data_IF_083141469673
#
_entry.id   IF_083141469673
#
_cell.length_a   1.000
_cell.length_b   1.000
_cell.length_c   1.000
_cell.angle_alpha   90.00
_cell.angle_beta   90.00
_cell.angle_gamma   90.00
#
_symmetry.space_group_name_H-M   'P 1'
#
loop_
_entity.id
_entity.type
_entity.pdbx_description
1 polymer ?
#
# COMPACT_ATOMS: atom_id res chain seq x y z
N UNK A 1 36.80 -1.15 -47.75
CA UNK A 1 36.11 -0.31 -48.10
C UNK A 1 34.70 -1.20 -47.23
N UNK A 2 34.65 -1.65 -46.36
CA UNK A 2 34.23 -2.83 -45.44
C UNK A 2 32.80 -1.76 -44.21
N UNK A 3 31.81 -2.24 -44.59
CA UNK A 3 30.27 -1.78 -44.02
C UNK A 3 29.79 -2.72 -43.62
N UNK A 4 30.11 -2.51 -42.09
CA UNK A 4 29.33 -3.40 -40.89
C UNK A 4 28.08 -2.80 -40.79
N UNK A 5 26.96 -4.05 -41.42
CA UNK A 5 25.87 -3.83 -40.76
C UNK A 5 25.58 -3.96 -39.45
N UNK A 6 24.68 -3.02 -38.89
CA UNK A 6 24.19 -2.60 -37.29
C UNK A 6 22.92 -3.58 -37.29
N UNK A 7 22.68 -4.85 -36.93
CA UNK A 7 21.72 -5.74 -36.21
C UNK A 7 20.59 -4.79 -35.72
N UNK A 8 19.60 -4.33 -35.71
CA UNK A 8 18.57 -3.55 -35.18
C UNK A 8 18.25 -4.53 -34.44
N UNK A 9 17.85 -4.52 -33.40
CA UNK A 9 17.27 -5.26 -32.64
C UNK A 9 15.59 -4.85 -32.22
N UNK A 10 15.00 -6.26 -32.39
CA UNK A 10 13.41 -6.15 -33.06
C UNK A 10 12.71 -5.27 -32.24
N UNK A 11 11.44 -4.30 -32.32
CA UNK A 11 10.89 -3.42 -31.97
C UNK A 11 9.85 -3.99 -30.49
N UNK A 12 9.65 -5.56 -30.53
CA UNK A 12 8.90 -6.17 -29.60
C UNK A 12 9.80 -7.14 -28.00
N UNK A 13 11.04 -6.56 -28.29
CA UNK A 13 12.05 -7.28 -26.86
C UNK A 13 11.54 -5.84 -26.27
N UNK A 14 12.16 -4.77 -26.67
CA UNK A 14 11.94 -3.52 -25.40
C UNK A 14 10.54 -3.47 -24.81
N UNK A 15 9.43 -3.38 -25.88
CA UNK A 15 8.23 -3.22 -25.24
C UNK A 15 8.26 -4.55 -23.85
N UNK A 16 8.37 -5.50 -24.00
CA UNK A 16 8.03 -6.93 -22.99
C UNK A 16 9.27 -6.06 -21.81
N UNK A 17 10.67 -5.92 -22.06
CA UNK A 17 11.43 -5.70 -20.85
C UNK A 17 11.01 -4.23 -20.25
N UNK A 18 9.88 -3.45 -20.52
CA UNK A 18 9.82 -2.34 -19.81
C UNK A 18 8.17 -2.88 -18.90
N UNK A 19 7.66 -3.76 -19.61
CA UNK A 19 6.97 -4.09 -18.69
C UNK A 19 6.84 -4.68 -17.63
N UNK A 20 7.86 -5.45 -17.58
CA UNK A 20 8.54 -6.05 -16.28
C UNK A 20 9.60 -4.88 -15.45
N UNK A 21 9.49 -3.97 -15.68
CA UNK A 21 9.86 -2.72 -15.05
C UNK A 21 8.92 -2.32 -13.96
N UNK A 22 8.06 -1.93 -14.44
CA UNK A 22 7.12 -1.22 -13.15
C UNK A 22 5.81 -2.17 -12.28
N UNK A 23 6.86 -3.31 -11.51
CA UNK A 23 5.85 -4.29 -11.05
C UNK A 23 6.27 -4.17 -9.48
N UNK A 24 5.05 -4.83 -8.89
CA UNK A 24 5.19 -4.98 -7.20
C UNK A 24 4.95 -6.68 -6.87
N UNK A 25 6.36 -7.07 -6.41
CA UNK A 25 6.74 -8.36 -6.36
C UNK A 25 7.68 -8.21 -5.16
N UNK A 26 6.91 -7.92 -3.54
CA UNK A 26 8.08 -7.29 -2.71
C UNK A 26 8.58 -9.16 -2.29
N UNK A 27 9.45 -9.07 -1.83
CA UNK A 27 10.35 -10.02 -1.12
C UNK A 27 11.02 -9.80 0.53
N UNK A 28 10.32 -10.14 1.25
CA UNK A 28 11.22 -10.59 2.80
C UNK A 28 12.43 -11.19 2.51
N UNK A 29 13.49 -10.36 3.03
CA UNK A 29 15.31 -10.94 3.30
C UNK A 29 14.93 -11.06 4.82
N UNK A 30 15.51 -12.22 5.13
CA UNK A 30 16.03 -12.58 6.69
C UNK A 30 17.12 -12.79 6.65
N UNK A 31 17.92 -12.35 7.94
CA UNK A 31 18.98 -12.89 8.41
C UNK A 31 18.93 -14.28 8.78
N UNK A 32 20.10 -15.17 7.88
CA UNK A 32 19.88 -16.84 7.82
C UNK A 32 19.80 -17.38 9.35
N UNK A 33 20.42 -16.56 10.60
CA UNK A 33 19.77 -17.56 11.89
C UNK A 33 18.55 -17.03 12.05
N UNK A 34 17.90 -16.19 11.83
CA UNK A 34 16.53 -15.94 11.95
C UNK A 34 15.89 -16.90 11.20
N UNK A 35 16.27 -16.41 10.00
CA UNK A 35 15.13 -17.47 8.71
C UNK A 35 15.35 -19.20 9.79
N UNK A 36 16.83 -19.84 9.88
CA UNK A 36 16.66 -20.71 10.35
C UNK A 36 16.05 -21.36 11.66
N UNK A 37 15.45 -20.37 12.68
CA UNK A 37 14.99 -20.09 13.80
C UNK A 37 13.46 -20.65 13.64
N UNK A 38 13.35 -19.44 12.88
CA UNK A 38 11.19 -19.74 12.47
C UNK A 38 11.47 -21.25 11.50
N UNK A 39 11.87 -21.48 10.43
CA UNK A 39 11.68 -22.96 10.04
C UNK A 39 11.86 -23.85 10.69
N UNK A 40 12.65 -23.73 11.57
CA UNK A 40 12.92 -24.85 12.82
C UNK A 40 11.42 -24.86 13.62
N UNK A 41 11.06 -23.73 13.68
CA UNK A 41 9.98 -23.49 14.65
C UNK A 41 8.42 -23.68 13.90
N UNK A 42 8.46 -23.70 13.05
CA UNK A 42 7.16 -23.63 12.15
C UNK A 42 6.75 -24.40 11.13
N UNK A 43 8.19 -25.04 10.68
CA UNK A 43 8.35 -25.75 9.17
C UNK A 43 8.19 -24.71 8.00
N UNK A 44 9.75 -25.84 7.48
CA UNK A 44 9.55 -24.76 6.11
C UNK A 44 8.67 -24.39 5.28
N UNK A 45 7.40 -24.51 5.00
CA UNK A 45 6.68 -24.85 4.22
C UNK A 45 5.57 -23.91 5.07
N UNK A 46 5.05 -23.81 6.22
CA UNK A 46 4.28 -22.67 7.05
C UNK A 46 5.16 -21.55 6.92
N UNK A 47 6.52 -21.38 7.33
CA UNK A 47 7.02 -19.96 7.18
C UNK A 47 7.20 -19.30 5.98
N UNK A 48 7.36 -20.31 4.84
CA UNK A 48 7.31 -19.48 3.69
C UNK A 48 6.27 -19.10 3.42
N UNK A 49 4.83 -19.08 3.93
CA UNK A 49 3.58 -18.76 3.98
C UNK A 49 3.46 -17.69 4.32
N UNK A 50 4.05 -17.80 5.65
CA UNK A 50 4.08 -16.47 6.27
C UNK A 50 5.25 -15.05 6.28
N UNK A 51 5.83 -15.72 5.73
CA UNK A 51 7.02 -14.66 4.98
C UNK A 51 6.59 -14.16 3.54
N UNK A 52 5.77 -14.85 2.36
CA UNK A 52 4.98 -14.51 1.77
C UNK A 52 4.39 -13.52 2.24
N UNK A 53 2.78 -14.03 3.57
CA UNK A 53 2.06 -13.06 3.65
C UNK A 53 2.26 -11.80 4.49
N UNK A 54 3.67 -11.88 5.08
CA UNK A 54 4.52 -10.48 5.68
C UNK A 54 4.77 -9.44 4.60
N UNK A 55 5.05 -10.06 3.69
CA UNK A 55 5.87 -9.03 2.60
C UNK A 55 4.40 -7.95 1.76
N UNK A 56 3.36 -8.58 2.07
CA UNK A 56 2.31 -7.98 1.50
C UNK A 56 1.30 -7.58 2.71
N UNK A 57 0.73 -6.01 2.22
CA UNK A 57 -0.53 -5.20 3.42
C UNK A 57 -1.68 -6.12 3.37
N UNK A 58 -2.72 -6.32 4.42
CA UNK A 58 -3.73 -6.72 4.86
C UNK A 58 -4.37 -5.65 3.79
N UNK A 59 -5.46 -6.95 3.25
CA UNK A 59 -6.37 -6.37 2.23
C UNK A 59 -7.62 -5.64 3.33
N UNK A 60 -7.67 -5.29 4.41
CA UNK A 60 -8.63 -5.20 5.63
C UNK A 60 -8.45 -3.80 6.59
N UNK A 61 -8.81 -3.40 6.85
CA UNK A 61 -8.65 -1.76 7.45
C UNK A 61 -9.40 -2.36 9.09
N UNK A 62 -8.73 -2.17 9.85
CA UNK A 62 -9.53 -2.63 11.26
C UNK A 62 -9.88 -0.89 12.22
N UNK A 63 -11.38 -0.83 12.55
CA UNK A 63 -11.45 0.43 12.92
C UNK A 63 -12.12 0.62 14.49
N UNK A 64 -11.57 0.18 15.81
CA UNK A 64 -12.18 0.45 17.01
C UNK A 64 -13.00 1.74 16.70
N UNK A 65 -14.26 2.14 16.86
CA UNK A 65 -15.24 2.95 17.21
C UNK A 65 -14.72 3.41 18.82
N UNK A 66 -14.75 4.56 19.13
CA UNK A 66 -15.23 4.94 20.48
C UNK A 66 -16.78 5.25 20.37
N UNK A 67 -17.49 3.86 21.50
CA UNK A 67 -18.57 4.18 21.91
C UNK A 67 -19.13 5.30 22.81
N UNK A 68 -18.56 6.03 23.39
CA UNK A 68 -18.47 7.19 24.53
C UNK A 68 -18.87 8.01 23.46
N UNK A 69 -18.89 8.08 22.22
CA UNK A 69 -19.41 9.51 21.11
C UNK A 69 -20.12 9.09 20.18
N UNK A 70 -20.45 7.93 19.44
CA UNK A 70 -21.13 7.51 18.67
C UNK A 70 -21.17 5.87 18.58
N UNK A 71 -22.57 5.75 17.82
CA UNK A 71 -22.54 3.78 17.94
C UNK A 71 -22.27 3.48 17.04
N UNK A 72 -21.15 2.38 16.77
CA UNK A 72 -21.32 1.43 15.77
C UNK A 72 -21.70 1.37 14.56
N UNK A 73 -23.56 1.58 14.38
CA UNK A 73 -24.34 1.30 13.85
C UNK A 73 -23.85 2.91 12.60
N UNK A 74 -23.96 3.52 13.72
CA UNK A 74 -24.20 5.55 13.14
C UNK A 74 -22.47 5.72 12.78
N UNK A 75 -21.52 5.14 12.87
CA UNK A 75 -20.08 5.36 12.32
C UNK A 75 -20.07 4.22 10.71
N UNK A 76 -20.36 3.12 11.08
CA UNK A 76 -20.99 2.48 10.12
C UNK A 76 -21.35 3.19 8.95
N UNK A 77 -22.36 3.37 8.99
CA UNK A 77 -23.14 4.49 7.84
C UNK A 77 -22.35 4.94 7.12
N UNK A 78 -21.92 5.86 8.49
CA UNK A 78 -21.11 6.91 7.37
C UNK A 78 -19.49 6.76 6.88
N UNK A 79 -18.77 5.73 7.44
CA UNK A 79 -18.51 5.24 6.40
C UNK A 79 -18.97 4.53 4.71
N UNK A 80 -20.02 3.77 4.66
CA UNK A 80 -20.14 3.63 3.55
C UNK A 80 -20.56 4.41 3.13
N UNK A 81 -21.24 5.79 3.04
CA UNK A 81 -21.11 6.91 2.54
C UNK A 81 -20.46 7.25 2.25
N UNK A 82 -18.86 7.10 3.05
CA UNK A 82 -17.60 8.36 2.30
C UNK A 82 -17.00 6.82 1.34
N UNK A 83 -17.31 5.79 1.22
CA UNK A 83 -17.00 4.64 0.76
C UNK A 83 -17.52 4.91 -0.79
N UNK A 84 -18.69 5.21 -0.85
CA UNK A 84 -19.73 5.36 -1.88
C UNK A 84 -18.99 6.50 -2.96
N UNK A 85 -19.23 7.61 -2.00
CA UNK A 85 -18.96 8.74 -2.37
C UNK A 85 -17.17 8.96 -3.02
N UNK A 86 -16.63 8.20 -2.59
CA UNK A 86 -15.23 8.25 -2.64
C UNK A 86 -14.82 7.43 -4.26
N UNK A 87 -15.82 6.64 -4.53
CA UNK A 87 -15.50 5.88 -5.81
C UNK A 87 -15.12 4.12 -5.24
N UNK A 88 -15.25 3.81 -4.22
CA UNK A 88 -14.29 2.22 -4.13
C UNK A 88 -15.22 1.15 -4.63
N UNK A 89 -16.46 1.67 -5.18
CA UNK A 89 -18.19 0.43 -6.04
C UNK A 89 -17.39 0.53 -7.87
N UNK A 90 -16.15 1.29 -8.37
CA UNK A 90 -15.52 0.91 -9.66
C UNK A 90 -15.21 -0.46 -9.24
N UNK A 91 -16.09 -1.51 -9.68
CA UNK A 91 -15.64 -2.74 -11.09
C UNK A 91 -15.54 -3.90 -10.06
N UNK A 92 -17.16 -4.54 -9.91
CA UNK A 92 -17.11 -5.68 -9.39
C UNK A 92 -17.73 -6.35 -10.51
N UNK A 93 -17.88 -6.25 -12.32
CA UNK A 93 -18.30 -7.26 -13.12
C UNK A 93 -17.28 -8.29 -13.31
N UNK A 94 -17.83 -9.33 -13.23
CA UNK A 94 -16.50 -10.68 -14.10
C UNK A 94 -16.98 -12.09 -12.99
N UNK A 95 -18.09 -12.19 -12.70
CA UNK A 95 -18.66 -13.42 -12.47
C UNK A 95 -19.79 -13.79 -12.89
N UNK A 96 -20.55 -13.69 -13.99
CA UNK A 96 -21.93 -14.59 -14.32
C UNK A 96 -22.10 -15.82 -13.79
N UNK A 97 -22.91 -15.99 -12.38
CA UNK A 97 -23.71 -16.91 -11.97
C UNK A 97 -24.90 -17.27 -12.61
N UNK A 98 -24.52 -18.40 -13.31
CA UNK A 98 -25.79 -18.40 -14.50
C UNK A 98 -27.43 -18.85 -13.63
N UNK A 99 -28.61 -18.14 -14.08
CA UNK A 99 -29.68 -18.18 -13.29
C UNK A 99 -29.76 -19.53 -13.30
N UNK A 100 -30.38 -20.35 -11.47
CA UNK A 100 -31.32 -21.34 -11.65
C UNK A 100 -32.13 -21.31 -10.14
N UNK A 101 -33.31 -20.29 -10.19
CA UNK A 101 -34.63 -20.74 -9.24
C UNK A 101 -34.31 -21.11 -8.17
N UNK A 102 -35.18 -20.03 -7.62
CA UNK A 102 -36.43 -20.14 -6.31
C UNK A 102 -35.75 -20.28 -4.94
N UNK A 103 -35.85 -19.47 -3.97
CA UNK A 103 -36.18 -19.37 -2.75
C UNK A 103 -35.50 -17.72 -2.00
N UNK A 104 -36.32 -17.41 -1.45
CA UNK A 104 -36.67 -16.18 -0.56
C UNK A 104 -35.31 -15.82 0.24
N UNK A 105 -34.29 -14.98 -0.47
CA UNK A 105 -32.81 -14.42 0.57
C UNK A 105 -32.46 -12.94 0.06
N UNK A 106 -32.87 -12.58 0.90
CA UNK A 106 -32.31 -11.28 1.33
C UNK A 106 -30.79 -10.98 0.48
N UNK A 107 -31.11 -9.91 -0.41
CA UNK A 107 -30.21 -9.06 -1.34
C UNK A 107 -29.03 -8.78 0.14
N UNK A 108 -27.98 -9.81 0.43
CA UNK A 108 -26.45 -9.32 0.56
C UNK A 108 -25.97 -8.37 0.29
N UNK A 109 -26.26 -7.15 -0.57
CA UNK A 109 -25.13 -6.28 -1.25
C UNK A 109 -23.90 -6.36 -0.20
N UNK A 110 -22.59 -6.85 -1.26
CA UNK A 110 -21.34 -6.91 -0.50
C UNK A 110 -21.10 -5.51 -0.11
N UNK A 111 -21.42 -5.48 0.58
CA UNK A 111 -21.03 -4.06 2.00
C UNK A 111 -19.53 -4.32 2.16
N UNK A 112 -18.79 -3.75 1.63
CA UNK A 112 -17.44 -2.98 2.09
C UNK A 112 -17.05 -2.55 3.07
N UNK A 113 -17.94 -2.32 4.04
CA UNK A 113 -17.99 -2.09 6.01
C UNK A 113 -18.33 -3.46 6.62
N UNK A 114 -17.71 -4.07 7.21
CA UNK A 114 -18.54 -5.08 8.23
C UNK A 114 -18.24 -5.07 9.93
N UNK A 115 -19.08 -5.32 10.79
CA UNK A 115 -19.14 -5.48 11.48
C UNK A 115 -17.87 -6.63 12.34
N UNK A 116 -16.76 -6.71 13.26
CA UNK A 116 -16.03 -7.84 14.08
C UNK A 116 -17.47 -8.64 14.58
N UNK A 117 -16.94 -9.88 13.27
CA UNK A 117 -18.01 -11.04 13.66
C UNK A 117 -17.43 -11.88 15.50
N UNK A 118 -16.85 -11.15 15.89
CA UNK A 118 -15.91 -11.81 17.00
C UNK A 118 -17.14 -11.47 18.47
N UNK A 119 -17.60 -11.55 19.10
CA UNK A 119 -18.04 -11.21 20.47
C UNK A 119 -16.86 -10.87 21.24
N UNK A 120 -17.63 -9.68 21.65
CA UNK A 120 -16.85 -8.39 22.84
C UNK A 120 -15.70 -7.84 21.88
N UNK A 121 -16.12 -8.13 20.57
CA UNK A 121 -15.58 -7.01 19.68
C UNK A 121 -16.32 -6.07 18.77
N UNK A 122 -17.79 -6.13 19.11
CA UNK A 122 -18.67 -5.19 18.84
C UNK A 122 -18.56 -3.90 18.39
N UNK A 123 -17.42 -3.14 19.07
CA UNK A 123 -16.99 -1.91 18.46
C UNK A 123 -15.97 -1.76 17.34
N UNK A 124 -15.83 -2.78 17.07
CA UNK A 124 -15.07 -2.87 15.79
C UNK A 124 -15.52 -2.98 14.43
N UNK A 125 -14.91 -2.18 13.51
CA UNK A 125 -15.42 -2.46 12.03
C UNK A 125 -14.05 -2.93 11.43
N UNK A 126 -14.26 -3.38 9.74
CA UNK A 126 -13.90 -4.09 8.98
C UNK A 126 -14.13 -3.19 7.88
N UNK A 127 -13.04 -2.71 7.09
CA UNK A 127 -13.11 -1.86 5.72
C UNK A 127 -12.24 -2.41 4.97
N UNK A 128 -12.72 -3.38 3.76
CA UNK A 128 -12.38 -3.94 2.75
C UNK A 128 -11.87 -3.41 1.85
N UNK A 129 -10.88 -3.45 1.36
CA UNK A 129 -10.25 -3.34 0.71
C UNK A 129 -9.62 -4.15 -0.65
N UNK A 130 -9.10 -4.12 -2.12
CA UNK A 130 -8.66 -5.02 -2.82
C UNK A 130 -7.22 -4.55 -3.26
N UNK A 131 -6.93 -5.70 -4.11
CA UNK A 131 -5.20 -5.30 -4.17
C UNK A 131 -4.86 -6.69 -4.04
N UNK A 132 -3.50 -7.05 -4.41
CA UNK A 132 -2.71 -6.26 -5.78
C UNK A 132 -3.42 -5.95 -6.75
N UNK A 133 -2.83 -5.13 -7.03
CA UNK A 133 -3.46 -4.72 -8.85
C UNK A 133 -2.66 -4.52 -9.53
N UNK A 134 -3.01 -4.98 -10.93
CA UNK A 134 -1.72 -4.79 -11.85
C UNK A 134 -1.98 -3.45 -12.26
N UNK A 135 -0.59 -2.34 -12.35
CA UNK A 135 -1.03 -1.31 -12.68
C UNK A 135 -0.29 -0.53 -14.19
N UNK A 136 -1.28 -0.23 -14.88
CA UNK A 136 -0.23 0.01 -16.50
C UNK A 136 0.41 1.30 -16.47
N UNK A 137 1.70 1.55 -16.40
CA UNK A 137 2.33 2.64 -16.19
C UNK A 137 2.78 3.19 -17.96
N UNK A 138 1.95 3.88 -18.17
CA UNK A 138 1.83 4.55 -19.67
C UNK A 138 3.54 4.89 -20.21
N UNK A 139 4.82 3.74 -20.44
CA UNK A 139 5.74 3.91 -20.56
C UNK A 139 6.11 3.62 -22.03
N UNK A 140 6.36 5.22 -22.75
CA UNK A 140 7.21 4.86 -24.05
C UNK A 140 8.32 4.02 -24.06
N UNK A 141 9.27 3.48 -24.99
CA UNK A 141 10.47 2.83 -25.28
C UNK A 141 10.98 4.03 -25.35
N UNK A 142 11.36 4.84 -25.61
CA UNK A 142 12.35 6.54 -25.59
C UNK A 142 11.90 7.68 -23.91
N UNK A 143 10.39 7.37 -23.26
CA UNK A 143 10.36 8.13 -22.22
C UNK A 143 9.89 7.88 -21.22
N UNK A 144 10.50 7.04 -19.79
CA UNK A 144 10.02 6.25 -18.84
C UNK A 144 9.26 7.25 -18.35
N UNK A 145 8.60 6.82 -17.43
CA UNK A 145 7.48 7.91 -16.37
C UNK A 145 8.66 8.19 -15.66
N UNK A 146 8.38 9.83 -15.22
CA UNK A 146 8.68 10.51 -13.99
C UNK A 146 8.88 9.40 -12.49
N UNK A 147 9.67 9.77 -11.82
CA UNK A 147 9.92 8.64 -10.86
C UNK A 147 10.12 9.79 -9.27
N UNK A 148 9.68 9.31 -8.24
CA UNK A 148 9.26 9.37 -6.77
C UNK A 148 9.86 8.21 -5.75
N UNK A 149 10.77 8.58 -5.14
CA UNK A 149 11.35 7.05 -4.22
C UNK A 149 10.64 8.07 -2.87
N UNK A 150 10.09 6.62 -2.05
CA UNK A 150 9.56 7.27 -0.97
C UNK A 150 10.29 6.35 0.69
N UNK A 151 10.20 6.55 1.64
CA UNK A 151 10.81 5.95 2.56
C UNK A 151 9.85 4.47 3.07
N UNK A 152 10.21 3.50 3.12
CA UNK A 152 9.84 2.35 3.76
C UNK A 152 8.74 2.87 4.37
N UNK A 153 8.43 3.46 5.64
CA UNK A 153 7.16 4.07 6.39
C UNK A 153 6.54 5.05 5.85
N UNK A 154 6.88 5.24 4.62
CA UNK A 154 5.70 6.08 3.78
C UNK A 154 5.18 5.15 2.95
N UNK A 155 5.83 4.26 2.10
CA UNK A 155 5.42 3.15 1.49
C UNK A 155 4.15 2.31 2.15
N UNK A 156 4.38 1.66 3.13
CA UNK A 156 3.48 0.79 3.93
C UNK A 156 2.16 2.15 4.00
N UNK A 157 2.43 3.60 4.69
CA UNK A 157 1.12 4.21 4.67
C UNK A 157 0.24 3.99 3.40
N UNK A 158 1.17 4.19 2.37
CA UNK A 158 0.57 4.38 0.91
C UNK A 158 -0.22 3.39 0.32
N UNK A 159 0.43 2.07 1.14
CA UNK A 159 -0.17 0.48 0.55
C UNK A 159 -1.44 0.72 1.68
N UNK A 160 -1.28 1.37 2.56
CA UNK A 160 -3.01 1.69 3.36
C UNK A 160 -3.57 2.50 2.87
N UNK A 161 -3.42 3.12 1.88
CA UNK A 161 -4.54 4.37 1.32
C UNK A 161 -4.78 6.19 1.08
N UNK A 162 -2.91 5.99 2.23
CA UNK A 162 -2.35 7.05 2.53
C UNK A 162 -1.80 7.90 1.28
N UNK A 163 -1.93 9.62 1.16
CA UNK A 163 -0.92 9.88 0.14
C UNK A 163 0.20 10.25 0.51
N UNK A 164 1.20 10.55 -0.43
CA UNK A 164 2.70 10.64 -0.13
C UNK A 164 2.71 12.35 0.15
N UNK A 165 3.31 12.52 1.34
CA UNK A 165 3.48 13.68 1.87
C UNK A 165 5.09 14.11 1.94
N UNK A 166 5.26 15.29 1.83
CA UNK A 166 6.74 15.47 1.86
C UNK A 166 7.97 14.81 2.66
N UNK A 167 7.59 14.60 3.90
CA UNK A 167 8.60 14.22 4.79
C UNK A 167 9.02 12.44 4.53
N UNK A 168 7.93 12.03 3.65
CA UNK A 168 8.39 10.48 3.26
C UNK A 168 9.10 10.46 1.81
N UNK A 169 9.11 11.81 1.34
CA UNK A 169 9.94 11.61 -0.02
C UNK A 169 11.63 11.56 0.60
N UNK A 170 12.15 10.88 -0.40
CA UNK A 170 13.90 10.46 -0.18
C UNK A 170 14.41 11.36 -1.74
N UNK A 171 13.73 10.65 -2.59
CA UNK A 171 14.24 11.02 -4.10
C UNK A 171 13.17 11.48 -5.37
N UNK A 172 14.11 11.94 -6.14
CA UNK A 172 13.09 12.18 -7.56
C UNK A 172 13.71 12.65 -8.62
N UNK A 173 13.05 12.24 -9.43
CA UNK A 173 13.65 12.95 -11.52
C UNK A 173 13.99 14.24 -10.65
N UNK A 174 14.67 14.67 -11.74
CA UNK A 174 15.47 16.55 -11.72
C UNK A 174 14.46 17.20 -12.42
N UNK A 175 13.36 16.67 -13.18
CA UNK A 175 12.35 17.95 -13.99
C UNK A 175 10.71 17.63 -13.65
N UNK A 176 10.98 16.93 -11.96
CA UNK A 176 9.49 17.30 -11.54
C UNK A 176 9.08 18.23 -11.08
N UNK A 177 8.06 18.85 -11.49
CA UNK A 177 7.09 20.01 -11.68
C UNK A 177 5.83 19.77 -11.21
N UNK A 178 4.79 20.36 -10.76
CA UNK A 178 3.43 20.17 -10.25
C UNK A 178 2.57 20.05 -11.58
N UNK A 179 1.80 18.56 -11.17
CA UNK A 179 0.93 18.12 -11.90
C UNK A 179 1.26 16.77 -12.57
N UNK A 180 2.71 16.79 -13.01
CA UNK A 180 3.19 15.52 -13.43
C UNK A 180 2.84 14.41 -12.70
N UNK A 181 2.40 13.33 -13.85
CA UNK A 181 1.84 12.09 -13.20
C UNK A 181 3.80 11.50 -13.44
N UNK A 182 3.62 10.66 -11.94
CA UNK A 182 4.57 10.11 -11.49
C UNK A 182 4.65 8.72 -11.02
N UNK A 183 5.66 7.69 -11.06
CA UNK A 183 5.39 6.58 -10.39
C UNK A 183 5.99 6.69 -8.96
N UNK A 184 5.86 5.39 -8.14
CA UNK A 184 6.07 5.92 -7.01
C UNK A 184 6.55 4.31 -6.49
N UNK A 185 7.81 4.82 -5.89
CA UNK A 185 8.80 3.53 -5.58
C UNK A 185 9.09 3.07 -4.21
N UNK A 186 9.42 2.22 -3.57
CA UNK A 186 10.27 2.27 -1.81
C UNK A 186 11.80 2.28 -2.39
N UNK A 187 12.05 2.60 -1.48
CA UNK A 187 13.90 2.72 -1.07
C UNK A 187 13.39 1.44 0.02
N UNK A 188 14.25 0.48 0.37
CA UNK A 188 14.60 0.07 1.14
C UNK A 188 16.14 -0.34 1.67
N UNK A 189 16.08 -0.03 3.13
CA UNK A 189 16.94 -0.57 3.89
C UNK A 189 17.56 -2.19 3.53
N UNK A 190 19.02 -1.35 2.42
CA UNK A 190 20.04 -2.77 2.79
C UNK A 190 21.21 -2.79 4.21
N UNK A 191 22.05 -4.14 4.12
CA UNK A 191 23.25 -4.44 4.88
C UNK A 191 24.16 -3.19 4.31
N UNK A 192 24.69 -2.58 5.00
CA UNK A 192 25.93 -1.86 4.68
C UNK A 192 27.37 -2.87 5.52
N UNK A 193 28.04 -2.09 4.93
CA UNK A 193 29.85 -2.79 5.26
C UNK A 193 30.43 -2.95 6.98
N UNK A 194 29.66 -1.81 7.40
CA UNK A 194 30.01 -1.26 8.86
C UNK A 194 28.57 -2.29 9.66
N UNK A 195 27.72 -3.19 9.24
CA UNK A 195 26.76 -4.08 9.67
C UNK A 195 25.68 -3.37 10.49
N UNK A 196 25.59 -2.20 9.72
CA UNK A 196 24.24 -1.78 10.05
C UNK A 196 23.83 -1.61 8.95
N UNK A 197 22.10 -0.94 8.59
CA UNK A 197 21.22 -0.99 7.80
C UNK A 197 21.17 0.98 7.27
N UNK A 198 21.46 0.84 6.02
CA UNK A 198 21.23 2.02 5.58
C UNK A 198 20.19 1.99 3.67
N UNK A 199 20.17 2.96 3.65
CA UNK A 199 18.79 3.19 2.47
C UNK A 199 19.49 3.06 1.40
N UNK A 200 20.59 3.88 2.07
CA UNK A 200 21.74 4.23 0.37
C UNK A 200 21.36 5.51 -0.59
N UNK A 201 20.41 5.83 0.45
CA UNK A 201 20.11 7.10 -0.55
C UNK A 201 19.27 8.39 0.05
N UNK A 202 20.35 9.74 0.09
CA UNK A 202 20.12 10.41 0.90
C UNK A 202 18.96 11.91 0.68
N UNK A 203 18.10 12.39 1.22
CA UNK A 203 16.78 12.86 0.54
C UNK A 203 17.67 13.70 -0.03
N UNK A 204 16.77 14.07 -1.18
CA UNK A 204 17.34 15.13 -2.17
C UNK A 204 17.99 14.84 -3.20
N UNK A 205 17.92 13.44 -3.13
CA UNK A 205 19.16 12.35 -4.32
C UNK A 205 18.27 12.81 -5.91
N UNK A 206 19.15 12.98 -7.12
CA UNK A 206 18.07 13.20 -8.21
C UNK A 206 18.46 11.74 -8.92
N UNK A 207 16.96 11.76 -9.18
CA UNK A 207 16.92 10.37 -10.66
C UNK A 207 16.87 11.27 -12.00
N UNK A 208 18.09 10.25 -12.45
CA UNK A 208 17.75 10.40 -13.90
C UNK A 208 16.72 9.66 -14.61
N UNK A 209 15.94 8.48 -14.04
CA UNK A 209 14.84 8.02 -14.52
C UNK A 209 15.00 6.34 -15.79
N UNK A 210 16.76 6.51 -15.68
CA UNK A 210 17.24 5.23 -16.67
C UNK A 210 17.28 3.65 -15.80
N UNK A 211 17.12 2.52 -16.37
CA UNK A 211 17.75 1.50 -15.98
C UNK A 211 18.97 1.43 -15.43
N UNK A 212 19.92 2.04 -16.05
CA UNK A 212 20.84 2.39 -15.71
C UNK A 212 21.27 3.11 -14.09
N UNK A 213 20.03 3.43 -13.96
CA UNK A 213 20.36 4.47 -12.25
C UNK A 213 20.99 3.40 -11.11
N UNK A 214 21.89 3.84 -10.42
CA UNK A 214 22.18 2.86 -9.32
C UNK A 214 21.59 2.09 -8.62
N UNK A 215 20.31 2.90 -8.11
CA UNK A 215 19.18 2.40 -7.34
C UNK A 215 17.84 1.88 -8.07
N UNK A 216 18.51 1.40 -9.54
CA UNK A 216 17.49 0.82 -10.09
C UNK A 216 16.90 -0.64 -9.82
N UNK A 217 17.94 -1.19 -9.61
CA UNK A 217 18.07 -3.03 -9.21
C UNK A 217 17.31 -3.41 -8.15
N UNK A 218 17.62 -2.35 -7.06
CA UNK A 218 17.27 -1.84 -5.92
C UNK A 218 15.79 -2.10 -5.15
N UNK A 219 14.99 -1.00 -6.48
CA UNK A 219 13.99 -0.57 -6.58
C UNK A 219 12.76 -1.60 -7.20
N UNK A 220 13.72 -2.73 -8.26
CA UNK A 220 12.96 -3.64 -9.02
C UNK A 220 11.76 -4.32 -7.79
N UNK A 221 10.71 -4.43 -8.66
CA UNK A 221 9.52 -5.11 -7.90
C UNK A 221 8.93 -4.15 -6.43
N UNK A 222 9.43 -2.77 -6.45
CA UNK A 222 8.51 -1.84 -5.53
C UNK A 222 8.35 -1.25 -5.99
N UNK A 223 7.29 -0.87 -6.80
CA UNK A 223 6.30 0.04 -7.60
C UNK A 223 5.34 -0.07 -7.02
N UNK A 224 4.55 0.92 -6.38
CA UNK A 224 3.65 1.11 -4.82
C UNK A 224 2.17 1.30 -5.61
N UNK A 225 2.46 2.29 -6.63
CA UNK A 225 0.95 3.01 -7.72
C UNK A 225 1.89 4.23 -8.27
N UNK A 226 1.08 4.78 -8.70
CA UNK A 226 1.44 6.35 -9.64
C UNK A 226 0.30 7.19 -9.09
N UNK A 227 0.89 8.22 -8.67
CA UNK A 227 0.23 9.93 -9.00
C UNK A 227 0.48 11.34 -9.39
N UNK A 228 0.22 12.15 -9.24
CA UNK A 228 0.08 13.54 -9.50
C UNK A 228 1.37 13.91 -8.81
N UNK A 229 2.17 14.75 -9.09
CA UNK A 229 2.49 15.41 -7.92
C UNK A 229 1.98 16.99 -7.78
N UNK A 230 1.71 17.12 -6.27
CA UNK A 230 1.24 18.66 -6.07
C UNK A 230 2.01 19.68 -5.96
N UNK A 231 3.29 19.06 -6.17
CA UNK A 231 4.32 20.52 -6.16
C UNK A 231 5.69 19.95 -7.06
N UNK A 232 6.14 21.44 -7.32
CA UNK A 232 7.66 21.06 -7.82
C UNK A 232 9.10 20.44 -7.15
N UNK A 233 9.69 19.84 -7.44
CA UNK A 233 10.91 19.02 -6.80
C UNK A 233 11.31 20.23 -5.56
N UNK A 234 11.69 21.19 -6.27
CA UNK A 234 12.09 22.46 -5.20
C UNK A 234 11.18 22.42 -4.09
N UNK A 235 10.11 22.63 -4.17
CA UNK A 235 8.74 22.48 -3.57
C UNK A 235 9.16 21.27 -2.53
N UNK A 236 9.15 20.34 -2.97
CA UNK A 236 9.05 18.84 -2.12
C UNK A 236 10.38 19.07 -1.37
N UNK A 237 11.85 19.28 -1.59
CA UNK A 237 13.21 19.45 -0.95
C UNK A 237 13.00 20.50 0.34
N UNK A 238 12.33 21.49 -0.07
CA UNK A 238 12.63 23.11 0.69
C UNK A 238 11.58 23.42 1.72
N UNK A 239 10.17 22.75 1.53
CA UNK A 239 9.17 22.76 2.61
C UNK A 239 8.76 21.56 3.54
N UNK A 240 8.82 22.17 4.80
CA UNK A 240 8.80 21.08 5.73
C UNK A 240 7.57 20.07 6.02
N UNK A 241 5.79 20.72 5.27
CA UNK A 241 5.27 19.94 5.07
C UNK A 241 4.39 19.62 4.14
N UNK A 242 3.26 19.17 3.98
CA UNK A 242 2.57 18.98 2.64
C UNK A 242 2.26 17.56 1.99
N UNK A 243 1.41 17.51 1.09
CA UNK A 243 1.04 16.55 0.18
C UNK A 243 2.45 16.63 -1.04
N UNK A 244 3.22 15.83 -1.30
CA UNK A 244 4.30 15.50 -2.26
C UNK A 244 3.35 15.04 -3.97
N UNK A 245 2.74 14.28 -3.44
CA UNK A 245 2.31 13.19 -4.57
C UNK A 245 0.69 13.00 -4.29
N UNK A 246 -0.20 13.03 -5.02
CA UNK A 246 -1.44 12.77 -4.66
C UNK A 246 -1.48 11.63 -5.68
N UNK A 247 -1.83 10.16 -4.99
CA UNK A 247 -2.01 8.96 -5.49
C UNK A 247 -3.44 8.89 -6.04
N UNK A 248 -3.29 8.85 -7.38
CA UNK A 248 -4.03 8.46 -8.37
C UNK A 248 -4.34 6.72 -9.00
N UNK A 249 -3.66 6.20 -8.85
CA UNK A 249 -3.58 4.77 -9.21
C UNK A 249 -2.57 3.90 -7.96
N UNK A 250 -3.41 2.90 -7.23
CA UNK A 250 -2.33 1.68 -6.29
C UNK A 250 -2.19 0.44 -6.23
N UNK A 251 -1.59 -0.17 -6.13
CA UNK A 251 -1.17 -1.29 -6.22
C UNK A 251 -2.58 -1.78 -4.72
N UNK A 252 -2.21 -1.45 -3.98
CA UNK A 252 -3.99 -1.87 -3.05
C UNK A 252 -4.71 -0.59 -2.48
N UNK A 253 -5.94 -0.81 -3.05
CA UNK A 253 -7.02 0.35 -3.17
C UNK A 253 -7.55 -0.37 -1.64
N UNK A 254 -7.07 0.83 -0.83
CA UNK A 254 -7.69 0.84 0.83
C UNK A 254 -8.28 2.27 0.78
N UNK A 255 -9.31 2.63 1.57
CA UNK A 255 -9.84 3.78 1.71
C UNK A 255 -9.05 4.65 3.11
N UNK A 256 -8.73 6.10 2.44
CA UNK A 256 -8.16 7.17 3.18
C UNK A 256 -8.85 7.59 4.13
N UNK A 257 -8.63 6.97 5.66
CA UNK A 257 -8.99 7.41 6.67
C UNK A 257 -8.81 9.03 7.24
N UNK A 258 -7.91 9.85 6.41
CA UNK A 258 -7.04 11.08 6.76
C UNK A 258 -8.57 11.55 6.01
N UNK A 259 -9.35 11.44 5.22
CA UNK A 259 -10.14 12.41 4.43
C UNK A 259 -11.64 12.07 5.32
N UNK A 260 -11.54 10.51 6.32
CA UNK A 260 -13.10 10.61 7.13
C UNK A 260 -12.77 11.10 8.38
N UNK A 261 -11.53 11.94 8.91
CA UNK A 261 -11.34 12.56 10.14
C UNK A 261 -12.26 13.85 10.03
N UNK A 262 -13.28 14.65 9.47
CA UNK A 262 -13.39 15.97 8.96
C UNK A 262 -15.05 15.21 9.36
N UNK A 263 -15.70 14.55 8.42
CA UNK A 263 -17.01 14.23 8.73
C UNK A 263 -17.27 13.37 9.40
N UNK A 264 -16.33 12.79 10.23
CA UNK A 264 -16.74 11.74 11.47
C UNK A 264 -16.58 12.39 12.81
N UNK A 265 -15.80 13.61 12.96
CA UNK A 265 -15.46 14.07 13.72
C UNK A 265 -13.77 12.92 14.83
N UNK A 266 -12.79 13.56 14.43
CA UNK A 266 -11.67 12.73 14.47
C UNK A 266 -11.32 12.24 16.03
N UNK A 267 -12.39 12.18 16.83
CA UNK A 267 -12.69 11.34 18.23
C UNK A 267 -13.09 10.19 18.46
N UNK A 268 -13.78 10.27 17.08
CA UNK A 268 -14.95 9.03 17.16
C UNK A 268 -14.44 7.53 16.58
N UNK A 269 -13.24 7.56 16.22
CA UNK A 269 -12.63 6.38 15.76
C UNK A 269 -11.13 6.45 15.81
N UNK A 270 -10.74 5.04 16.50
CA UNK A 270 -8.63 4.87 15.95
C UNK A 270 -8.47 3.63 15.08
N UNK A 271 -7.33 3.96 14.33
CA UNK A 271 -7.05 2.77 13.29
C UNK A 271 -6.27 2.04 14.24
N UNK A 272 -6.58 0.78 14.24
CA UNK A 272 -5.93 -0.18 14.78
C UNK A 272 -5.18 -1.46 13.94
N UNK A 273 -4.40 -1.99 14.41
CA UNK A 273 -3.95 -3.91 13.64
C UNK A 273 -4.51 -4.70 14.57
N UNK A 274 -5.18 -5.25 13.69
CA UNK A 274 -6.19 -6.99 14.14
C UNK A 274 -4.98 -7.33 15.36
N UNK A 275 -4.17 -7.08 15.80
CA UNK A 275 -3.21 -7.61 16.65
C UNK A 275 -2.95 -6.61 17.95
N UNK A 276 -3.48 -5.28 17.98
CA UNK A 276 -3.35 -4.43 18.48
C UNK A 276 -4.30 -4.82 19.13
N UNK A 277 -5.59 -5.48 18.38
CA UNK A 277 -7.47 -4.99 18.51
C UNK A 277 -7.13 -6.49 20.01
N UNK A 278 -6.44 -7.41 19.58
CA UNK A 278 -6.18 -8.68 20.09
C UNK A 278 -5.61 -8.48 21.63
N UNK A 279 -4.58 -7.64 21.82
CA UNK A 279 -4.14 -6.99 22.95
C UNK A 279 -4.67 -6.68 23.48
N UNK A 280 -5.62 -5.79 23.22
CA UNK A 280 -6.24 -4.51 24.15
C UNK A 280 -7.97 -5.55 24.68
N UNK A 281 -8.31 -6.47 23.67
CA UNK A 281 -9.22 -7.50 23.95
C UNK A 281 -8.94 -8.38 25.46
N UNK A 282 -7.28 -8.91 25.08
CA UNK A 282 -7.14 -9.82 25.88
C UNK A 282 -7.16 -8.66 27.43
N UNK A 283 -6.23 -7.66 27.19
CA UNK A 283 -6.43 -6.92 28.47
C UNK A 283 -7.75 -6.62 29.12
N UNK A 284 -8.73 -6.36 28.65
CA UNK A 284 -9.47 -6.13 29.04
C UNK A 284 -10.79 -7.33 29.48
N UNK A 285 -10.64 -8.38 28.62
CA UNK A 285 -11.06 -9.44 29.20
C UNK A 285 -10.52 -10.11 30.66
N UNK A 286 -8.91 -9.58 30.67
CA UNK A 286 -8.27 -10.39 31.78
C UNK A 286 -8.74 -9.10 33.01
N UNK A 287 -9.46 -7.71 32.34
CA UNK A 287 -9.67 -6.57 33.35
C UNK A 287 -10.67 -7.19 34.04
N UNK A 288 -12.21 -8.07 33.38
CA UNK A 288 -13.38 -7.98 33.26
C UNK A 288 -12.90 -9.50 34.05
N UNK A 289 -12.04 -10.05 33.84
CA UNK A 289 -11.81 -11.08 34.88
C UNK A 289 -11.61 -10.96 36.53
N UNK A 290 -10.95 -10.41 36.56
CA UNK A 290 -10.39 -9.75 37.97
C UNK A 290 -10.97 -9.15 38.72
N UNK A 291 -12.84 -8.65 38.14
CA UNK A 291 -13.62 -8.06 39.37
C UNK A 291 -14.65 -8.62 39.46
N UNK A 292 -14.52 -10.05 39.55
CA UNK A 292 -15.32 -11.30 39.70
C UNK A 292 -14.39 -12.33 41.10
N UNK A 293 -13.39 -11.53 41.54
CA UNK A 293 -13.52 -12.10 42.88
C UNK A 293 -13.89 -11.54 44.32
#
# INVERSE_FOLDING_TARGET
MDSSASASASPTAAAAADADRYTYSPRLRWQPEVEEYFAAAYGRDRFARISEALAHPSCYSCIRVNTLKSSTDAVMHKLMNLVDQNGLCGGINGLEIGQQNGGEQAHEGNSVVHKCPYSGLDNVLFVQGSGPHALHYDSQPDQSIKEVIVSRKCAESVLRGAQVYIPGVLACSSHVEKGDKVAVSVAIEQPAEDGGWTVGITRGTVLQGLQSDAHHEERKGLYIGQGITAMSRSGIFRVPHGVAVEMTERVYKLPSFNVCYVPIHATNFERCEISSLAITFIADFFRRSIHYK
#
